data_IF_071385821182
#
_entry.id   IF_071385821182
#
_cell.length_a   1.000
_cell.length_b   1.000
_cell.length_c   1.000
_cell.angle_alpha   90.00
_cell.angle_beta   90.00
_cell.angle_gamma   90.00
#
_symmetry.space_group_name_H-M   'P 1'
#
loop_
_entity.id
_entity.type
_entity.pdbx_description
1 polymer ?
#
# COMPACT_ATOMS: atom_id res chain seq x y z
N UNK A 1 24.30 -28.57 17.34
CA UNK A 1 24.00 -27.77 15.92
C UNK A 1 22.80 -27.45 16.39
N UNK A 2 22.90 -26.61 17.66
CA UNK A 2 21.54 -26.10 18.21
C UNK A 2 21.24 -24.82 18.82
N UNK A 3 22.74 -23.92 18.69
CA UNK A 3 23.02 -22.89 19.27
C UNK A 3 22.22 -21.31 18.90
N UNK A 4 21.71 -21.90 17.46
CA UNK A 4 21.45 -20.37 16.34
C UNK A 4 20.45 -19.68 16.25
N UNK A 5 19.10 -21.02 16.52
CA UNK A 5 18.01 -20.43 16.67
C UNK A 5 17.30 -19.72 17.31
N UNK A 6 17.74 -19.53 18.63
CA UNK A 6 17.36 -18.84 19.57
C UNK A 6 17.88 -16.98 19.65
N UNK A 7 19.27 -17.19 18.67
CA UNK A 7 19.86 -15.89 18.31
C UNK A 7 18.91 -15.04 17.75
N UNK A 8 18.52 -15.94 16.28
CA UNK A 8 17.45 -15.55 15.47
C UNK A 8 15.92 -15.06 16.08
N UNK A 9 15.70 -15.93 16.74
CA UNK A 9 14.17 -16.01 17.27
C UNK A 9 14.03 -14.50 18.06
N UNK A 10 15.33 -14.07 19.13
CA UNK A 10 15.16 -13.10 19.53
C UNK A 10 15.57 -11.57 18.76
N UNK A 11 16.21 -11.69 17.98
CA UNK A 11 16.69 -10.02 17.19
C UNK A 11 15.35 -10.11 16.16
N UNK A 12 14.66 -11.31 15.48
CA UNK A 12 13.47 -10.96 15.24
C UNK A 12 12.08 -10.31 15.62
N UNK A 13 12.32 -10.46 17.50
CA UNK A 13 11.60 -10.03 17.94
C UNK A 13 11.87 -8.84 18.39
N UNK A 14 13.00 -8.54 18.49
CA UNK A 14 13.39 -7.11 19.15
C UNK A 14 13.27 -6.01 17.97
N UNK A 15 13.15 -6.45 16.87
CA UNK A 15 13.19 -5.39 15.16
C UNK A 15 11.79 -5.56 15.37
N UNK A 16 11.02 -6.04 15.80
CA UNK A 16 9.43 -6.13 15.80
C UNK A 16 9.10 -4.76 16.73
N UNK A 17 9.77 -5.08 18.11
CA UNK A 17 9.30 -3.98 18.93
C UNK A 17 10.02 -2.59 18.79
N UNK A 18 10.61 -2.30 17.93
CA UNK A 18 11.60 -1.31 17.28
C UNK A 18 10.73 -1.01 16.55
N UNK A 19 10.16 -1.54 15.52
CA UNK A 19 8.94 -1.12 14.73
C UNK A 19 7.28 -0.70 14.99
N UNK A 20 7.60 -1.23 16.15
CA UNK A 20 5.60 -1.58 16.58
C UNK A 20 5.95 -0.25 17.46
N UNK A 21 7.44 0.15 18.55
CA UNK A 21 6.83 1.06 19.79
C UNK A 21 7.74 2.77 18.06
N UNK A 22 7.86 2.63 17.05
CA UNK A 22 8.52 3.65 16.54
C UNK A 22 7.29 4.59 16.00
N UNK A 23 7.48 5.95 16.29
CA UNK A 23 6.39 7.07 15.91
C UNK A 23 7.05 7.45 14.99
N UNK A 24 6.38 7.80 13.80
CA UNK A 24 6.95 8.75 12.29
C UNK A 24 6.54 10.08 12.68
N UNK A 25 7.54 10.98 12.57
CA UNK A 25 7.68 12.59 12.65
C UNK A 25 7.99 12.74 14.10
N UNK A 26 7.83 14.40 14.52
CA UNK A 26 7.81 15.16 15.41
C UNK A 26 6.54 14.29 16.41
N UNK A 27 7.14 13.96 17.94
CA UNK A 27 6.27 13.88 18.64
C UNK A 27 5.25 14.57 19.23
N UNK A 28 5.26 15.97 19.21
CA UNK A 28 4.18 17.05 19.75
C UNK A 28 3.71 17.26 18.31
N UNK A 29 3.41 16.67 17.26
CA UNK A 29 2.62 17.38 15.97
C UNK A 29 1.39 17.30 16.03
N UNK A 30 0.95 18.45 15.91
CA UNK A 30 -0.23 18.94 16.24
C UNK A 30 -1.71 17.99 14.26
N UNK A 31 -0.59 17.91 13.61
CA UNK A 31 -1.03 17.40 12.73
C UNK A 31 0.36 15.88 12.11
N UNK A 32 -0.31 14.57 12.73
CA UNK A 32 0.34 13.67 13.05
C UNK A 32 0.42 12.70 11.51
N UNK A 33 1.67 11.60 11.27
CA UNK A 33 1.58 11.32 9.90
C UNK A 33 0.55 10.31 9.81
N UNK A 34 -0.13 9.68 10.38
CA UNK A 34 -1.00 8.73 10.03
C UNK A 34 -2.37 10.00 9.69
N UNK A 35 -2.61 10.93 10.22
CA UNK A 35 -3.48 12.30 9.85
C UNK A 35 -2.99 12.53 8.63
N UNK A 36 -2.02 12.86 8.38
CA UNK A 36 -1.65 12.97 6.82
C UNK A 36 -1.82 11.99 5.62
N UNK A 37 -1.46 10.91 6.33
CA UNK A 37 -1.63 9.40 5.09
C UNK A 37 -3.19 9.47 5.09
N UNK A 38 -4.01 9.53 5.92
CA UNK A 38 -5.27 9.76 5.58
C UNK A 38 -5.74 10.65 4.86
N UNK A 39 -5.36 12.27 4.93
CA UNK A 39 -5.78 13.35 4.24
C UNK A 39 -5.28 12.90 3.24
N UNK A 40 -3.89 12.98 2.40
CA UNK A 40 -3.18 12.95 1.04
C UNK A 40 -3.88 11.79 -0.03
N UNK A 41 -4.22 10.35 0.80
CA UNK A 41 -5.13 9.02 -0.07
C UNK A 41 -6.34 9.29 0.22
N UNK A 42 -7.04 10.13 1.15
CA UNK A 42 -8.47 10.35 1.14
C UNK A 42 -8.92 8.91 1.75
N UNK A 43 -8.41 8.81 2.45
CA UNK A 43 -8.72 7.40 3.41
C UNK A 43 -9.14 7.51 4.85
N UNK A 44 -10.38 6.76 5.02
CA UNK A 44 -10.43 6.92 6.77
C UNK A 44 -9.57 6.61 7.75
N UNK A 45 -9.30 7.47 8.97
CA UNK A 45 -8.73 7.20 9.86
C UNK A 45 -8.15 5.95 10.40
N UNK A 46 -9.22 4.83 10.57
CA UNK A 46 -8.95 3.75 11.09
C UNK A 46 -8.49 2.75 9.46
N UNK A 47 -8.78 3.15 8.07
CA UNK A 47 -7.85 2.39 7.58
C UNK A 47 -6.76 2.59 7.33
N UNK A 48 -5.94 4.22 7.00
CA UNK A 48 -4.93 4.72 7.22
C UNK A 48 -3.60 4.58 8.59
N UNK A 49 -4.59 3.61 9.98
CA UNK A 49 -4.12 3.29 10.48
C UNK A 49 -3.36 1.79 10.68
N UNK A 50 -4.61 1.01 9.83
CA UNK A 50 -4.28 -0.23 9.26
C UNK A 50 -3.43 -0.20 8.53
N UNK A 51 -2.72 0.59 7.36
CA UNK A 51 -1.90 0.82 6.13
C UNK A 51 -0.76 0.83 7.29
N UNK A 52 -0.58 2.30 8.05
CA UNK A 52 0.34 2.52 8.92
C UNK A 52 1.07 1.03 9.37
N UNK A 53 0.07 0.35 10.32
CA UNK A 53 0.26 -1.09 10.52
C UNK A 53 1.20 -2.05 9.32
N UNK A 54 0.69 -2.04 8.42
CA UNK A 54 1.40 -2.66 7.27
C UNK A 54 2.14 -2.24 6.90
N UNK A 55 2.36 -1.24 6.65
CA UNK A 55 3.94 -0.61 6.26
C UNK A 55 5.26 -0.98 7.72
N UNK A 56 4.94 -1.24 8.63
CA UNK A 56 6.11 -1.62 9.77
C UNK A 56 5.88 -3.25 9.44
N UNK A 57 4.96 -4.05 9.17
CA UNK A 57 5.07 -5.03 8.96
C UNK A 57 5.82 -5.19 7.38
N UNK A 58 5.82 -4.56 5.99
CA UNK A 58 6.74 -4.43 5.01
C UNK A 58 7.99 -4.07 5.53
N UNK A 59 8.30 -3.13 6.22
CA UNK A 59 9.69 -2.45 6.56
C UNK A 59 10.24 -4.11 7.66
N UNK A 60 9.91 -4.53 8.01
CA UNK A 60 9.84 -6.10 9.18
C UNK A 60 10.46 -7.08 8.10
N UNK A 61 9.85 -7.31 6.93
CA UNK A 61 9.95 -8.01 5.62
C UNK A 61 10.99 -7.85 5.06
N UNK A 62 11.23 -6.60 4.65
CA UNK A 62 12.67 -6.23 3.75
C UNK A 62 13.93 -6.41 4.91
N UNK A 63 13.65 -6.29 6.19
CA UNK A 63 14.87 -6.93 7.01
C UNK A 63 14.95 -8.51 6.93
N UNK A 64 13.99 -9.79 6.99
CA UNK A 64 14.40 -10.38 7.83
C UNK A 64 13.97 -11.84 6.46
N UNK A 65 12.85 -11.16 4.93
CA UNK A 65 12.23 -12.28 4.07
C UNK A 65 13.51 -12.69 3.49
N UNK A 66 15.10 -12.27 3.64
CA UNK A 66 15.58 -13.06 2.59
C UNK A 66 15.69 -12.91 1.13
N UNK A 67 14.98 -12.15 0.73
CA UNK A 67 14.63 -11.40 -0.29
C UNK A 67 13.97 -10.39 -0.79
N UNK A 68 14.22 -9.72 -1.98
CA UNK A 68 14.02 -8.59 -2.16
C UNK A 68 12.40 -8.65 -2.22
N UNK A 69 12.02 -7.58 -1.22
CA UNK A 69 9.96 -7.16 -1.13
C UNK A 69 9.85 -6.16 -1.78
N UNK A 70 8.53 -6.20 -2.17
CA UNK A 70 7.41 -5.20 -3.09
C UNK A 70 6.62 -5.29 -2.23
N UNK A 71 6.32 -3.93 -1.71
CA UNK A 71 5.06 -3.22 -1.03
C UNK A 71 3.51 -3.49 -2.11
N UNK A 72 2.67 -3.35 -0.91
CA UNK A 72 1.16 -3.20 -1.75
C UNK A 72 1.06 -1.76 -2.24
N UNK A 73 0.24 -1.30 -3.54
CA UNK A 73 -0.12 0.09 -3.65
C UNK A 73 -0.41 0.98 -2.70
N UNK A 74 -0.87 0.39 -1.43
CA UNK A 74 -1.73 1.22 -0.15
C UNK A 74 0.00 1.24 1.04
N UNK A 75 0.44 0.26 0.59
CA UNK A 75 2.00 0.25 1.62
C UNK A 75 2.83 1.59 1.39
N UNK A 76 2.58 0.98 -0.14
CA UNK A 76 3.96 2.11 -1.03
C UNK A 76 3.37 3.48 -0.69
N UNK A 77 2.01 4.07 -0.79
CA UNK A 77 1.73 5.38 -0.27
C UNK A 77 2.38 5.79 0.95
N UNK A 78 2.36 4.57 2.12
CA UNK A 78 2.67 5.04 3.60
C UNK A 78 4.75 5.23 3.20
N UNK A 79 5.20 4.38 2.56
CA UNK A 79 6.76 4.72 1.78
C UNK A 79 7.02 5.74 1.45
N UNK A 80 6.57 6.27 1.12
CA UNK A 80 6.38 7.68 0.15
C UNK A 80 6.29 8.89 1.04
N UNK A 81 5.35 8.77 1.46
CA UNK A 81 5.17 9.56 2.66
C UNK A 81 6.61 9.57 3.37
N UNK A 82 7.06 8.63 4.29
CA UNK A 82 7.71 9.15 5.22
C UNK A 82 8.80 8.77 4.24
N UNK A 83 9.27 8.87 3.12
CA UNK A 83 10.86 9.55 2.18
C UNK A 83 10.41 11.04 2.25
N UNK A 84 9.34 11.38 2.59
CA UNK A 84 9.19 12.98 3.05
C UNK A 84 9.41 13.22 3.91
N UNK A 85 9.75 12.62 5.26
CA UNK A 85 9.62 13.15 6.28
C UNK A 85 11.67 12.41 6.20
N UNK A 86 12.44 13.16 5.55
CA UNK A 86 13.77 12.80 5.22
C UNK A 86 14.80 12.36 6.09
N UNK A 87 14.84 13.37 7.19
CA UNK A 87 15.48 13.32 8.54
C UNK A 87 14.64 12.43 9.66
N UNK A 88 13.97 12.19 9.47
CA UNK A 88 13.40 11.41 10.46
C UNK A 88 13.60 9.94 9.96
N UNK A 89 13.44 10.34 8.45
CA UNK A 89 13.65 8.24 7.74
C UNK A 89 14.88 8.28 7.58
N UNK A 90 16.01 8.75 7.13
CA UNK A 90 17.80 8.59 7.27
C UNK A 90 18.44 8.95 8.38
N UNK A 91 17.89 9.32 9.30
CA UNK A 91 18.79 10.10 10.51
C UNK A 91 18.26 9.53 11.77
N UNK A 92 16.93 8.57 12.29
CA UNK A 92 16.68 7.95 12.79
C UNK A 92 16.13 6.75 12.58
N UNK A 93 15.01 6.60 11.40
CA UNK A 93 14.13 5.27 11.16
C UNK A 93 15.06 4.27 10.46
N UNK A 94 16.04 4.63 9.53
CA UNK A 94 16.70 3.47 8.94
C UNK A 94 18.29 3.26 10.16
N UNK A 95 19.33 3.96 10.79
CA UNK A 95 19.99 3.49 11.75
C UNK A 95 19.51 3.14 13.36
N UNK A 96 18.27 3.86 13.50
CA UNK A 96 17.83 3.03 14.95
C UNK A 96 17.15 2.17 14.83
N UNK A 97 16.01 2.18 14.00
CA UNK A 97 14.55 1.30 13.98
C UNK A 97 15.30 -0.18 13.11
N UNK A 98 15.72 0.05 11.76
CA UNK A 98 16.46 -0.99 10.94
C UNK A 98 17.53 -1.70 10.92
N UNK A 99 18.05 -0.69 11.71
CA UNK A 99 19.82 -0.73 11.17
C UNK A 99 20.08 -1.23 10.34
N UNK A 100 19.60 -0.72 8.52
CA UNK A 100 19.62 -0.89 7.45
C UNK A 100 19.27 0.11 7.29
N UNK A 101 20.32 0.63 6.19
CA UNK A 101 19.54 1.60 4.55
C UNK A 101 18.03 0.98 3.98
N UNK A 102 16.93 1.10 3.84
CA UNK A 102 15.91 1.00 2.80
C UNK A 102 15.45 1.74 1.82
N UNK A 103 16.44 1.56 0.75
CA UNK A 103 16.50 2.76 -0.77
C UNK A 103 14.82 2.48 -0.97
N UNK A 104 14.14 2.97 -1.80
CA UNK A 104 13.13 3.49 -2.82
C UNK A 104 13.74 3.50 -4.06
N UNK A 105 13.75 2.36 -4.80
CA UNK A 105 13.87 3.02 -6.45
C UNK A 105 12.50 2.95 -7.31
N UNK A 106 12.61 3.88 -8.06
CA UNK A 106 11.67 3.73 -9.03
C UNK A 106 12.15 2.48 -10.23
N UNK A 107 10.56 1.93 -10.85
CA UNK A 107 10.94 1.26 -11.92
C UNK A 107 11.57 2.07 -12.92
N UNK A 108 11.87 1.16 -13.49
CA UNK A 108 12.93 1.30 -14.83
C UNK A 108 12.08 0.82 -16.23
N UNK A 109 10.66 0.31 -15.64
CA UNK A 109 9.78 -0.16 -16.83
C UNK A 109 9.71 -1.16 -17.42
N UNK A 110 9.07 -1.50 -18.59
CA UNK A 110 9.13 -2.90 -20.02
C UNK A 110 8.39 -3.72 -19.50
N UNK A 111 8.33 -5.18 -19.98
CA UNK A 111 7.21 -6.39 -19.68
C UNK A 111 8.16 -6.90 -18.69
N UNK A 112 9.95 -7.29 -18.91
CA UNK A 112 10.66 -7.85 -18.19
C UNK A 112 10.78 -7.65 -16.73
N UNK A 113 10.59 -5.99 -16.52
CA UNK A 113 10.35 -5.98 -15.10
C UNK A 113 8.91 -5.96 -14.22
N UNK A 114 7.81 -5.31 -15.15
CA UNK A 114 6.43 -5.71 -14.57
C UNK A 114 6.56 -7.26 -14.17
N UNK A 115 7.12 -8.35 -14.98
CA UNK A 115 7.46 -9.80 -14.27
C UNK A 115 8.03 -10.09 -13.23
N UNK A 116 9.44 -9.18 -13.26
CA UNK A 116 9.99 -9.37 -12.02
C UNK A 116 9.12 -8.99 -10.84
N UNK A 117 8.60 -7.62 -10.76
CA UNK A 117 7.82 -7.21 -9.59
C UNK A 117 6.53 -7.80 -9.31
N UNK A 118 5.75 -8.63 -10.37
CA UNK A 118 4.93 -9.41 -10.41
C UNK A 118 5.16 -10.77 -9.28
N UNK A 119 6.36 -11.04 -9.44
CA UNK A 119 6.66 -12.40 -8.99
C UNK A 119 7.17 -12.23 -7.26
N UNK A 120 7.84 -10.91 -6.99
CA UNK A 120 8.49 -10.13 -6.11
C UNK A 120 7.12 -10.22 -5.08
N UNK A 121 6.43 -9.34 -5.90
CA UNK A 121 5.45 -9.28 -4.56
C UNK A 121 4.20 -10.43 -4.67
N UNK A 122 4.24 -11.36 -5.26
CA UNK A 122 3.62 -13.04 -4.84
C UNK A 122 4.33 -13.42 -4.10
N UNK A 123 5.67 -13.32 -4.42
CA UNK A 123 6.63 -14.02 -3.25
C UNK A 123 6.49 -12.82 -1.74
N UNK A 124 6.79 -12.06 -1.70
CA UNK A 124 6.39 -11.41 -0.42
C UNK A 124 5.20 -11.80 0.07
N UNK A 125 3.89 -11.83 -0.63
CA UNK A 125 2.69 -12.44 0.06
C UNK A 125 3.17 -13.69 0.65
N UNK A 126 3.78 -14.45 0.16
CA UNK A 126 4.30 -15.36 0.73
C UNK A 126 4.68 -15.77 1.77
N UNK A 127 5.64 -14.57 1.83
CA UNK A 127 6.64 -14.58 3.21
C UNK A 127 6.05 -13.80 4.30
N UNK A 128 4.80 -12.75 3.88
CA UNK A 128 4.06 -12.14 4.95
C UNK A 128 3.28 -13.41 5.54
N UNK A 129 2.48 -14.51 5.38
CA UNK A 129 1.77 -15.21 5.69
C UNK A 129 2.75 -16.26 6.52
N UNK A 130 3.42 -16.70 5.91
CA UNK A 130 4.98 -17.32 6.51
C UNK A 130 5.45 -16.59 7.74
N UNK A 131 5.18 -15.47 7.85
CA UNK A 131 6.33 -14.96 9.22
C UNK A 131 5.17 -14.52 9.97
N UNK A 132 3.86 -14.20 9.59
CA UNK A 132 2.72 -13.57 10.36
C UNK A 132 1.69 -14.81 10.17
N UNK A 133 1.87 -15.67 10.14
CA UNK A 133 0.94 -16.59 10.36
C UNK A 133 -0.47 -16.94 9.99
N UNK A 134 -0.73 -15.75 8.98
CA UNK A 134 -2.07 -15.29 8.96
C UNK A 134 -1.92 -15.21 7.00
N UNK A 135 -3.08 -14.62 6.21
CA UNK A 135 -2.47 -14.00 5.02
C UNK A 135 -3.24 -12.61 5.18
N UNK A 136 -1.98 -12.00 4.59
CA UNK A 136 -2.12 -10.08 4.75
C UNK A 136 -3.72 -10.04 4.27
N UNK A 137 -4.51 -8.84 4.67
CA UNK A 137 -5.58 -8.52 4.57
C UNK A 137 -6.08 -8.06 3.04
N UNK A 138 -6.89 -8.18 1.70
CA UNK A 138 -6.51 -7.94 0.37
C UNK A 138 -7.13 -6.88 -0.32
N UNK A 139 -8.09 -5.71 1.38
CA UNK A 139 -7.71 -4.44 1.06
C UNK A 139 -6.94 -3.67 0.96
N UNK A 140 -5.36 -4.08 1.76
CA UNK A 140 -4.21 -3.74 1.63
C UNK A 140 -3.43 -4.25 1.16
N UNK A 141 -3.10 -5.48 0.87
CA UNK A 141 -2.64 -6.18 -0.01
C UNK A 141 -3.51 -7.11 -0.78
N UNK A 142 -4.10 -6.06 -2.23
CA UNK A 142 -4.35 -7.54 -3.10
C UNK A 142 -3.85 -8.29 -3.70
N UNK A 143 -4.23 -9.27 -4.09
CA UNK A 143 -3.24 -10.74 -4.96
C UNK A 143 -2.46 -10.44 -5.74
N UNK A 144 -1.39 -10.66 -6.06
CA UNK A 144 -0.73 -9.92 -7.37
C UNK A 144 -1.58 -9.84 -8.68
N UNK A 145 -2.21 -11.12 -9.11
CA UNK A 145 -3.04 -10.52 -10.33
C UNK A 145 -3.92 -9.28 -10.24
N UNK A 146 -4.53 -9.21 -9.36
CA UNK A 146 -4.97 -7.90 -8.83
C UNK A 146 -4.34 -6.75 -8.97
N UNK A 147 -3.25 -6.62 -8.64
CA UNK A 147 -2.23 -5.51 -8.46
C UNK A 147 -1.77 -5.01 -9.52
N UNK A 148 -1.13 -6.08 -10.50
CA UNK A 148 -0.16 -6.09 -11.84
C UNK A 148 -1.35 -6.09 -13.03
N UNK A 149 -2.06 -6.47 -13.05
CA UNK A 149 -3.15 -7.07 -14.48
C UNK A 149 -4.56 -6.37 -14.15
N UNK A 150 -5.37 -6.43 -13.38
CA UNK A 150 -6.54 -5.82 -12.82
C UNK A 150 -6.70 -4.77 -12.43
N UNK A 151 -5.97 -3.85 -11.58
CA UNK A 151 -5.87 -2.73 -11.29
C UNK A 151 -4.35 -2.27 -11.65
N UNK A 152 -4.17 -2.27 -12.82
CA UNK A 152 -2.36 -1.71 -13.03
C UNK A 152 -2.66 -0.51 -12.89
N UNK A 153 -3.19 0.67 -13.23
CA UNK A 153 -3.56 2.04 -12.61
C UNK A 153 -4.19 2.55 -11.82
N UNK A 154 -3.52 3.67 -11.00
CA UNK A 154 -3.56 4.54 -10.13
C UNK A 154 -3.84 6.01 -11.10
N UNK A 155 -4.76 6.63 -10.93
CA UNK A 155 -4.82 7.81 -12.47
C UNK A 155 -5.08 9.10 -11.52
N UNK A 156 -4.17 9.75 -10.70
CA UNK A 156 -4.59 11.12 -10.01
C UNK A 156 -5.43 11.46 -11.12
N UNK A 157 -7.12 12.06 -10.45
CA UNK A 157 -7.62 13.40 -10.73
C UNK A 157 -7.71 14.05 -10.18
N UNK A 158 -8.16 15.33 -10.39
CA UNK A 158 -8.55 16.60 -9.74
C UNK A 158 -9.86 16.26 -9.50
N UNK A 159 -10.67 16.17 -8.45
CA UNK A 159 -12.04 15.90 -7.96
C UNK A 159 -12.82 17.49 -8.39
N UNK A 160 -12.28 18.33 -8.51
CA UNK A 160 -12.84 19.27 -8.97
C UNK A 160 -13.32 19.29 -10.35
N UNK A 161 -12.59 18.52 -11.20
CA UNK A 161 -12.82 18.23 -12.60
C UNK A 161 -13.45 17.04 -13.03
N UNK A 162 -13.63 16.15 -12.12
CA UNK A 162 -14.46 14.75 -12.35
C UNK A 162 -15.65 14.80 -11.17
N UNK A 163 -16.46 13.55 -12.13
CA UNK A 163 -17.29 13.35 -11.02
C UNK A 163 -17.25 11.97 -11.26
N UNK A 164 -17.08 11.14 -10.10
CA UNK A 164 -16.44 9.67 -9.95
C UNK A 164 -17.90 9.06 -9.33
N UNK A 165 -18.04 8.34 -10.34
CA UNK A 165 -19.33 7.34 -9.82
C UNK A 165 -19.11 5.65 -9.46
N UNK A 166 -19.77 5.55 -8.85
CA UNK A 166 -19.34 3.44 -8.89
C UNK A 166 -20.12 3.11 -10.16
N UNK A 167 -19.27 1.76 -10.93
CA UNK A 167 -19.76 1.53 -12.34
C UNK A 167 -21.18 1.21 -12.47
N UNK A 168 -22.01 0.31 -10.92
CA UNK A 168 -23.07 -0.15 -11.42
C UNK A 168 -24.14 1.60 -11.56
N UNK A 169 -23.73 2.41 -10.81
CA UNK A 169 -24.89 3.46 -10.86
C UNK A 169 -24.54 4.50 -12.06
N UNK A 170 -23.59 3.79 -12.84
CA UNK A 170 -23.12 4.53 -13.98
C UNK A 170 -23.58 4.39 -15.38
N UNK A 171 -23.40 2.65 -15.09
CA UNK A 171 -24.15 1.67 -16.32
C UNK A 171 -25.87 2.27 -15.91
N UNK A 172 -26.77 2.40 -14.64
CA UNK A 172 -28.12 2.78 -14.28
C UNK A 172 -28.33 4.57 -14.99
N UNK A 173 -27.85 5.07 -14.93
CA UNK A 173 -27.53 6.14 -15.54
C UNK A 173 -27.92 6.34 -17.04
N UNK A 174 -26.81 5.72 -17.64
CA UNK A 174 -27.08 5.04 -18.71
C UNK A 174 -28.13 4.71 -19.65
N UNK A 175 -28.88 3.75 -19.10
CA UNK A 175 -29.62 2.80 -19.29
C UNK A 175 -30.84 3.85 -18.94
N UNK A 176 -31.06 4.62 -18.13
CA UNK A 176 -32.19 5.61 -18.11
C UNK A 176 -32.23 6.25 -19.08
N UNK A 177 -31.09 7.53 -19.53
CA UNK A 177 -31.19 7.97 -20.25
C UNK A 177 -31.28 7.60 -21.89
N UNK A 178 -31.12 6.26 -22.06
CA UNK A 178 -30.80 5.06 -23.59
C UNK A 178 -32.71 5.38 -23.41
N UNK A 179 -33.27 4.75 -22.65
CA UNK A 179 -34.99 4.85 -22.52
C UNK A 179 -35.68 5.76 -22.64
N UNK A 180 -35.42 6.93 -22.11
CA UNK A 180 -35.77 8.25 -21.80
C UNK A 180 -35.91 8.73 -23.33
N UNK A 181 -34.39 8.78 -24.10
CA UNK A 181 -34.47 9.39 -25.84
C UNK A 181 -35.23 8.49 -26.63
N UNK A 182 -35.39 6.99 -26.35
CA UNK A 182 -36.18 5.87 -27.56
C UNK A 182 -37.57 6.74 -27.22
N UNK A 183 -37.93 6.99 -25.84
CA UNK A 183 -39.43 7.19 -25.74
C UNK A 183 -39.54 9.05 -26.29
N UNK A 184 -38.47 9.77 -26.37
CA UNK A 184 -38.65 11.10 -27.04
C UNK A 184 -38.72 10.75 -28.51
N UNK A 185 -38.07 9.98 -29.16
CA UNK A 185 -38.42 9.01 -30.35
C UNK A 185 -39.65 9.22 -30.95
N UNK A 186 -40.23 7.88 -30.18
CA UNK A 186 -41.35 7.90 -30.43
C UNK A 186 -42.33 8.35 -30.29
N UNK A 187 -42.21 9.57 -29.14
CA UNK A 187 -43.16 10.69 -29.24
C UNK A 187 -43.51 11.71 -30.53
N UNK A 188 -42.01 11.51 -30.90
CA UNK A 188 -42.28 12.38 -32.08
C UNK A 188 -42.52 11.71 -33.41
N UNK A 189 -42.16 11.04 -33.14
CA UNK A 189 -42.94 10.18 -34.68
C UNK A 189 -44.47 10.01 -34.84
N UNK A 190 -45.26 9.77 -33.52
CA UNK A 190 -46.48 9.67 -33.49
C UNK A 190 -47.55 10.96 -33.74
#
# INVERSE_FOLDING_TARGET
MCSDKGGVEAQETELWQRLADYEIGPEDAAFTFAQRLARENRWSADHAARVLTEYKRFCWLACEAGHEVTPSDAVDQAWHLHLTYSRDYWDRFCPDVLRMPLHHGPTAGGTAERTRYYDQYAQTLASYKAHFGEAASDDIWPGARRRFVVDPKAVRVNPADVVILARPVAYGLLAAMAVAFAGLIVAAMA
#
